data_IF_599670438069
#
_entry.id   IF_599670438069
#
_cell.length_a   1.000
_cell.length_b   1.000
_cell.length_c   1.000
_cell.angle_alpha   90.00
_cell.angle_beta   90.00
_cell.angle_gamma   90.00
#
_symmetry.space_group_name_H-M   'P 1'
#
loop_
_entity.id
_entity.type
_entity.pdbx_description
1 polymer ?
#
# COMPACT_ATOMS: atom_id res chain seq x y z
N UNK A 1 -14.14 -4.79 15.64
CA UNK A 1 -14.22 -4.15 14.71
C UNK A 1 -12.63 -2.62 15.13
N UNK A 2 -12.53 -2.35 16.52
CA UNK A 2 -11.93 -1.68 17.24
C UNK A 2 -9.89 -2.45 16.38
N UNK A 3 -10.12 -3.55 16.86
CA UNK A 3 -8.69 -4.26 16.78
C UNK A 3 -8.25 -4.75 15.81
N UNK A 4 -9.51 -4.83 14.42
CA UNK A 4 -9.62 -4.89 12.85
C UNK A 4 -8.93 -3.30 12.71
N UNK A 5 -9.29 -2.29 12.91
CA UNK A 5 -9.06 -0.70 12.58
C UNK A 5 -7.36 -0.80 13.45
N UNK A 6 -6.91 -0.98 14.36
CA UNK A 6 -5.71 -0.73 14.53
C UNK A 6 -4.98 -1.85 14.06
N UNK A 7 -5.11 -2.96 13.60
CA UNK A 7 -4.53 -4.09 12.82
C UNK A 7 -3.91 -3.46 11.52
N UNK A 8 -4.84 -2.93 10.93
CA UNK A 8 -5.43 -2.54 9.40
C UNK A 8 -4.34 -1.13 10.03
N UNK A 9 -4.18 0.00 10.81
CA UNK A 9 -3.19 0.75 10.61
C UNK A 9 -1.50 0.59 10.53
N UNK A 10 -1.36 -0.50 11.58
CA UNK A 10 -0.23 -1.39 11.82
C UNK A 10 -0.03 -2.19 10.24
N UNK A 11 -0.96 -2.53 9.60
CA UNK A 11 -1.11 -3.33 8.42
C UNK A 11 -0.99 -1.92 7.28
N UNK A 12 -1.39 -0.94 7.39
CA UNK A 12 -1.08 0.32 6.32
C UNK A 12 0.61 0.70 6.02
N UNK A 13 0.76 0.80 7.52
CA UNK A 13 2.18 1.19 8.07
C UNK A 13 3.54 0.45 7.21
N UNK A 14 3.36 -1.41 7.25
CA UNK A 14 4.19 -1.64 6.78
C UNK A 14 4.05 -1.98 5.05
N UNK A 15 2.66 -1.63 4.79
CA UNK A 15 2.96 -1.63 2.86
C UNK A 15 3.18 -0.15 2.60
N UNK A 16 3.38 0.61 3.07
CA UNK A 16 4.34 2.18 3.23
C UNK A 16 5.40 1.60 3.35
N UNK A 17 6.34 0.71 3.91
CA UNK A 17 7.58 0.53 3.75
C UNK A 17 7.40 -0.20 2.67
N UNK A 18 6.81 -1.36 2.50
CA UNK A 18 6.97 -2.62 1.35
C UNK A 18 7.04 -1.28 -0.04
N UNK A 19 5.95 -0.31 0.39
CA UNK A 19 6.14 0.68 -1.40
C UNK A 19 7.31 0.68 -1.72
N UNK A 20 8.15 1.52 -0.45
CA UNK A 20 9.30 2.24 -0.76
C UNK A 20 10.61 1.48 -0.72
N UNK A 21 10.67 -0.17 -0.38
CA UNK A 21 11.25 -0.66 -1.10
C UNK A 21 11.04 -1.26 -2.41
N UNK A 22 9.77 -1.74 -2.86
CA UNK A 22 9.87 -1.88 -4.14
C UNK A 22 9.85 -0.57 -5.07
N UNK A 23 9.73 0.79 -4.80
CA UNK A 23 10.04 1.88 -5.59
C UNK A 23 12.07 1.80 -5.79
N UNK A 24 12.41 1.52 -4.90
CA UNK A 24 13.54 1.55 -4.60
C UNK A 24 14.33 0.15 -5.64
N UNK A 25 13.91 -1.10 -5.67
CA UNK A 25 14.22 -1.85 -6.17
C UNK A 25 13.75 -1.69 -7.95
N UNK A 26 12.79 -1.13 -7.83
CA UNK A 26 12.41 -0.36 -9.29
C UNK A 26 13.29 -0.05 -9.90
N UNK A 27 13.50 1.08 -9.22
CA UNK A 27 14.59 2.30 -9.71
C UNK A 27 16.37 1.56 -9.96
N UNK A 28 16.47 0.70 -8.78
CA UNK A 28 18.09 -0.19 -9.32
C UNK A 28 17.66 -1.03 -10.18
N UNK A 29 16.65 -1.63 -10.65
CA UNK A 29 16.70 -2.79 -12.07
C UNK A 29 16.61 -1.89 -12.93
N UNK A 30 15.71 -0.26 -13.22
CA UNK A 30 16.05 0.18 -14.11
C UNK A 30 17.38 1.48 -14.61
N UNK A 31 18.16 1.40 -13.80
CA UNK A 31 19.54 1.77 -14.08
C UNK A 31 20.33 0.40 -14.60
N UNK A 32 20.15 -0.69 -14.15
CA UNK A 32 20.53 -2.00 -14.22
C UNK A 32 20.04 -1.92 -15.77
N UNK A 33 19.42 -1.90 -16.31
CA UNK A 33 18.78 -2.40 -17.97
C UNK A 33 19.50 -1.27 -18.43
N UNK A 34 19.33 0.10 -18.20
CA UNK A 34 19.87 1.09 -18.90
C UNK A 34 21.27 0.51 -19.46
N UNK A 35 22.01 0.24 -18.22
CA UNK A 35 23.79 -0.06 -18.61
C UNK A 35 23.69 -1.40 -19.79
N UNK A 36 22.67 -2.08 -19.50
CA UNK A 36 22.54 -3.42 -20.13
C UNK A 36 23.02 -4.64 -19.46
N UNK A 37 23.04 -4.61 -18.32
CA UNK A 37 23.09 -5.75 -17.14
C UNK A 37 22.27 -6.40 -16.54
N UNK A 38 20.85 -5.99 -17.04
CA UNK A 38 19.69 -6.51 -16.46
C UNK A 38 18.95 -6.66 -17.41
N UNK A 39 17.84 -8.01 -17.83
CA UNK A 39 17.33 -8.16 -19.07
C UNK A 39 15.57 -7.63 -18.78
N UNK A 40 15.40 -7.34 -20.45
CA UNK A 40 13.77 -6.59 -20.03
C UNK A 40 12.62 -7.75 -19.25
N UNK A 41 13.08 -8.83 -19.32
CA UNK A 41 12.24 -9.93 -18.43
C UNK A 41 12.17 -9.35 -16.87
N UNK A 42 13.09 -9.58 -15.92
CA UNK A 42 13.63 -8.78 -15.22
C UNK A 42 13.47 -7.47 -14.71
N UNK A 43 13.52 -6.24 -15.35
CA UNK A 43 12.96 -5.22 -15.13
C UNK A 43 11.13 -5.19 -15.22
N UNK A 44 10.70 -6.01 -15.96
CA UNK A 44 9.37 -6.54 -16.00
C UNK A 44 8.54 -6.77 -14.66
N UNK A 45 9.10 -7.92 -13.98
CA UNK A 45 9.42 -8.48 -12.89
C UNK A 45 9.21 -7.07 -11.49
N UNK A 46 10.09 -5.96 -11.89
CA UNK A 46 10.13 -5.38 -10.53
C UNK A 46 9.32 -4.04 -10.53
N UNK A 47 8.82 -3.75 -11.99
CA UNK A 47 7.67 -2.78 -12.50
C UNK A 47 6.18 -4.01 -11.57
N UNK A 48 6.21 -4.98 -12.04
CA UNK A 48 5.02 -5.91 -11.47
C UNK A 48 5.23 -5.59 -9.98
N UNK A 49 5.99 -5.84 -9.31
CA UNK A 49 6.18 -5.77 -7.58
C UNK A 49 6.09 -4.71 -7.09
N UNK A 50 6.50 -3.35 -8.07
CA UNK A 50 5.75 -2.28 -7.60
C UNK A 50 4.20 -2.09 -7.37
N UNK A 51 3.88 -2.25 -8.97
CA UNK A 51 2.37 -2.38 -9.20
C UNK A 51 1.53 -2.64 -7.97
N UNK A 52 2.24 -3.70 -7.73
CA UNK A 52 1.43 -5.18 -6.54
C UNK A 52 1.48 -4.37 -5.24
N UNK A 53 2.86 -3.44 -4.79
CA UNK A 53 2.97 -2.79 -3.88
C UNK A 53 1.95 -1.95 -3.41
N UNK A 54 2.37 -1.13 -4.67
CA UNK A 54 0.64 -0.02 -4.94
C UNK A 54 -0.61 -0.52 -4.66
N UNK A 55 -0.90 -1.54 -5.32
CA UNK A 55 -2.15 -2.01 -4.95
C UNK A 55 -2.69 -2.73 -3.45
N UNK A 56 -1.40 -3.49 -2.66
CA UNK A 56 -1.77 -3.74 -1.61
C UNK A 56 -2.27 -2.45 -0.70
N UNK A 57 -0.89 -1.81 -0.35
CA UNK A 57 -1.16 -0.48 0.21
C UNK A 57 -2.49 0.60 0.17
N UNK A 58 -2.86 0.87 -1.23
CA UNK A 58 -4.46 0.60 -1.28
C UNK A 58 -5.44 0.61 -1.06
N UNK A 59 -5.42 -1.00 -1.07
CA UNK A 59 -6.06 -2.07 0.18
C UNK A 59 -6.26 -1.66 1.18
N UNK A 60 -4.96 -1.98 1.67
CA UNK A 60 -4.68 -1.33 3.29
C UNK A 60 -5.49 -0.22 3.61
N UNK A 61 -5.45 0.83 3.22
CA UNK A 61 -5.76 2.58 3.43
C UNK A 61 -7.48 1.88 3.38
N UNK A 62 -8.14 1.63 2.26
CA UNK A 62 -8.95 1.40 2.29
C UNK A 62 -9.77 0.91 3.35
N UNK A 63 -9.35 -0.53 3.69
CA UNK A 63 -9.83 -1.57 4.48
C UNK A 63 -9.72 -0.88 6.11
N UNK A 64 -8.69 0.30 6.21
CA UNK A 64 -8.60 0.83 7.10
C UNK A 64 -9.83 2.07 7.58
N UNK A 65 -9.87 2.78 6.24
CA UNK A 65 -11.43 3.82 6.37
C UNK A 65 -12.49 3.15 6.51
N UNK A 66 -12.93 1.91 5.85
CA UNK A 66 -13.85 1.05 6.13
C UNK A 66 -13.99 1.11 7.29
N UNK A 67 -12.97 0.41 8.14
CA UNK A 67 -13.16 0.42 9.41
C UNK A 67 -13.33 1.31 10.65
N UNK A 68 -12.75 2.50 10.23
CA UNK A 68 -13.01 3.92 10.67
C UNK A 68 -14.45 4.42 10.62
N UNK A 69 -15.11 4.27 9.86
CA UNK A 69 -16.45 4.24 9.24
C UNK A 69 -17.63 3.85 9.80
N UNK A 70 -17.16 2.49 10.14
CA UNK A 70 -17.70 1.20 11.31
C UNK A 70 -17.60 1.70 12.51
N UNK A 71 -17.06 1.98 13.08
CA UNK A 71 -16.90 2.60 14.67
C UNK A 71 -17.28 3.97 14.52
N UNK A 72 -17.50 4.48 13.64
CA UNK A 72 -18.09 6.20 13.57
C UNK A 72 -19.67 6.10 13.91
N UNK A 73 -19.79 4.65 13.13
CA UNK A 73 -21.48 4.70 13.33
C UNK A 73 -22.01 3.48 14.58
N UNK A 74 -21.42 3.16 15.15
CA UNK A 74 -21.17 2.46 16.39
C UNK A 74 -21.20 3.18 17.58
N UNK A 75 -20.47 4.47 17.50
CA UNK A 75 -20.11 5.00 18.43
C UNK A 75 -21.30 6.44 18.59
N UNK A 76 -22.15 6.26 17.17
CA UNK A 76 -23.13 7.12 16.80
C UNK A 76 -22.83 8.50 15.89
N UNK A 77 -21.42 8.66 16.06
CA UNK A 77 -20.39 10.07 15.55
C UNK A 77 -20.26 9.79 14.04
N UNK A 78 -20.99 9.09 13.10
CA UNK A 78 -20.91 9.18 11.69
C UNK A 78 -21.56 10.60 11.27
N UNK A 79 -22.19 11.28 11.89
CA UNK A 79 -22.66 13.21 11.50
C UNK A 79 -21.32 13.74 11.28
N UNK A 80 -19.75 13.26 11.77
CA UNK A 80 -18.68 13.82 11.49
C UNK A 80 -18.64 13.85 9.75
N UNK A 81 -19.04 12.92 9.17
CA UNK A 81 -19.09 13.02 7.49
C UNK A 81 -20.27 13.90 7.10
N UNK A 82 -21.03 14.36 7.37
CA UNK A 82 -22.08 15.23 6.60
C UNK A 82 -22.09 16.96 6.66
N UNK A 83 -21.31 17.22 7.78
CA UNK A 83 -20.50 18.40 7.80
C UNK A 83 -19.19 18.45 6.48
#
# INVERSE_FOLDING_TARGET
MWIAYQNNMELTSLEIESLGNAELNYEIAMERYKIGDLSGLELREAQNSLLEAEQRLLTAQYNTKLYEISLLQISGKIGKYME
#
